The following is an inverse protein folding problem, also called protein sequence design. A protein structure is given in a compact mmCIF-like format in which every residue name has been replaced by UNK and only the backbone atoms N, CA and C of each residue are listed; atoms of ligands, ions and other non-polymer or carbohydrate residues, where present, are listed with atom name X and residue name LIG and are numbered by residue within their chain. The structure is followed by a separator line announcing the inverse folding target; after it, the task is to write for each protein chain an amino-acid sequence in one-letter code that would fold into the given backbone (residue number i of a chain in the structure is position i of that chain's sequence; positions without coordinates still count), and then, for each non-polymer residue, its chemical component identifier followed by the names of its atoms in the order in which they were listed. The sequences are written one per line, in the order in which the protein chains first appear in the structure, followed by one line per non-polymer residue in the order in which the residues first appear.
data_IF_135031937857
#
_entry.id   IF_135031937857
#
_cell.length_a   1.000
_cell.length_b   1.000
_cell.length_c   1.000
_cell.angle_alpha   90.00
_cell.angle_beta   90.00
_cell.angle_gamma   90.00
#
_symmetry.space_group_name_H-M   'P 1'
#
loop_
_entity.id
_entity.type
_entity.pdbx_description
1 polymer ?
#
# COMPACT_ATOMS: atom_id res chain seq x y z
N UNK A 1 35.40 -27.66 41.60
CA UNK A 1 36.22 -28.35 42.22
C UNK A 1 35.85 -29.83 41.48
N UNK A 2 36.84 -29.71 40.33
CA UNK A 2 37.87 -30.21 40.51
C UNK A 2 37.62 -32.00 39.69
N UNK A 3 38.64 -32.51 39.06
CA UNK A 3 39.61 -32.18 38.50
C UNK A 3 40.05 -33.25 37.59
N UNK A 4 40.51 -32.63 36.28
CA UNK A 4 41.67 -33.94 35.29
C UNK A 4 42.96 -33.03 35.13
N UNK A 5 43.94 -32.95 35.48
CA UNK A 5 45.15 -32.50 34.81
C UNK A 5 45.79 -33.13 34.26
N UNK A 6 46.33 -32.72 32.93
CA UNK A 6 47.37 -32.37 32.94
C UNK A 6 48.55 -32.94 32.13
N UNK A 7 49.42 -33.48 31.30
CA UNK A 7 49.97 -33.03 30.60
C UNK A 7 51.47 -33.50 29.62
N UNK A 8 51.71 -32.54 28.44
CA UNK A 8 53.23 -32.80 27.85
C UNK A 8 53.72 -33.69 26.78
N UNK A 9 53.90 -33.56 25.36
CA UNK A 9 55.27 -32.99 25.10
C UNK A 9 56.23 -33.66 25.13
N UNK A 10 57.15 -34.27 23.66
CA UNK A 10 57.81 -33.28 22.94
C UNK A 10 58.25 -33.68 22.11
N UNK A 11 58.40 -33.45 20.25
CA UNK A 11 59.65 -33.06 19.30
C UNK A 11 60.88 -34.18 19.09
N UNK A 12 61.22 -34.71 18.26
CA UNK A 12 62.39 -34.47 17.29
C UNK A 12 62.33 -34.59 15.95
N UNK A 13 62.71 -33.68 15.22
CA UNK A 13 63.45 -33.39 14.36
C UNK A 13 64.05 -34.92 13.18
N UNK A 14 64.19 -34.43 11.88
CA UNK A 14 65.00 -34.49 10.83
C UNK A 14 64.66 -33.70 9.62
N UNK A 15 66.11 -33.88 8.96
CA UNK A 15 66.02 -32.51 7.89
C UNK A 15 66.77 -33.31 6.40
N UNK A 16 66.53 -33.23 5.16
CA UNK A 16 67.66 -33.19 4.31
C UNK A 16 66.89 -32.87 3.30
N UNK A 17 67.99 -32.08 1.88
CA UNK A 17 68.16 -30.93 1.16
C UNK A 17 68.40 -31.58 -0.17
N UNK A 18 68.33 -31.08 -0.85
CA UNK A 18 68.64 -30.91 -2.37
C UNK A 18 68.04 -31.23 -3.46
N UNK A 19 67.53 -30.84 -4.80
CA UNK A 19 67.87 -29.79 -5.39
C UNK A 19 67.14 -29.29 -7.02
N UNK A 20 67.76 -28.17 -7.51
CA UNK A 20 68.00 -28.29 -8.81
C UNK A 20 66.80 -27.63 -9.69
N UNK A 21 65.88 -26.08 -9.85
CA UNK A 21 66.38 -25.25 -11.36
C UNK A 21 65.25 -26.37 -12.31
N UNK A 22 65.03 -24.94 -13.02
CA UNK A 22 64.71 -24.95 -14.76
C UNK A 22 63.06 -25.08 -15.25
N UNK A 23 62.42 -24.40 -15.38
CA UNK A 23 61.45 -24.20 -16.33
C UNK A 23 60.40 -24.54 -17.03
N UNK A 24 59.34 -23.99 -17.09
CA UNK A 24 58.36 -24.21 -18.04
C UNK A 24 57.29 -23.57 -17.64
N UNK A 25 57.37 -22.32 -18.43
CA UNK A 25 56.16 -21.60 -19.58
C UNK A 25 54.74 -21.71 -18.90
N UNK A 26 54.00 -20.03 -18.95
CA UNK A 26 53.04 -19.49 -19.32
C UNK A 26 51.87 -20.82 -19.81
N UNK A 27 50.97 -20.85 -18.62
CA UNK A 27 49.99 -21.29 -19.10
C UNK A 27 48.78 -20.57 -18.68
N UNK A 28 48.04 -20.12 -19.42
CA UNK A 28 46.86 -18.94 -19.91
C UNK A 28 45.94 -19.94 -18.89
N UNK A 29 45.49 -19.49 -17.87
CA UNK A 29 44.19 -19.70 -16.84
C UNK A 29 43.23 -18.52 -17.45
N UNK A 30 42.46 -19.22 -18.23
CA UNK A 30 41.30 -18.75 -18.45
C UNK A 30 40.09 -17.48 -17.59
N UNK A 31 40.62 -16.85 -16.96
CA UNK A 31 40.40 -15.86 -16.32
C UNK A 31 38.40 -16.29 -16.50
N UNK A 32 37.99 -16.88 -15.64
CA UNK A 32 36.58 -16.95 -15.54
C UNK A 32 35.85 -15.48 -15.72
N UNK A 33 34.95 -15.11 -16.72
CA UNK A 33 34.35 -14.05 -16.18
C UNK A 33 33.84 -13.92 -14.82
N UNK A 34 34.02 -12.92 -14.03
CA UNK A 34 33.35 -12.73 -12.49
C UNK A 34 31.51 -12.65 -13.12
N UNK A 35 30.97 -14.27 -12.76
CA UNK A 35 29.60 -14.22 -13.08
C UNK A 35 29.36 -13.11 -12.44
N UNK A 36 28.20 -12.76 -12.57
CA UNK A 36 27.86 -11.53 -11.68
C UNK A 36 26.78 -12.32 -10.83
N UNK A 37 26.59 -11.87 -9.90
CA UNK A 37 25.29 -12.57 -8.84
C UNK A 37 24.16 -11.99 -9.14
N UNK A 38 23.53 -11.73 -10.48
CA UNK A 38 22.01 -11.12 -10.91
C UNK A 38 22.12 -11.48 -12.36
N UNK A 39 20.84 -11.40 -12.25
CA UNK A 39 20.51 -11.87 -13.66
C UNK A 39 19.92 -10.90 -14.18
N UNK A 40 20.27 -10.55 -16.23
CA UNK A 40 19.41 -9.74 -16.41
C UNK A 40 18.07 -9.46 -17.01
N UNK A 41 17.82 -8.23 -16.57
CA UNK A 41 16.18 -7.88 -16.63
C UNK A 41 15.91 -8.28 -18.67
N UNK A 42 14.76 -9.00 -19.17
CA UNK A 42 14.74 -9.47 -20.29
C UNK A 42 13.87 -7.99 -21.21
N UNK A 43 13.54 -7.09 -20.20
CA UNK A 43 13.44 -5.91 -21.14
C UNK A 43 13.90 -4.68 -21.39
N UNK A 44 14.83 -4.46 -19.93
CA UNK A 44 15.45 -3.14 -19.82
C UNK A 44 16.99 -3.66 -19.77
N UNK A 45 17.15 -3.98 -20.82
CA UNK A 45 18.95 -4.75 -21.34
C UNK A 45 18.77 -4.13 -22.07
N UNK A 46 19.52 -2.99 -22.81
CA UNK A 46 20.40 -2.35 -23.80
C UNK A 46 21.46 -2.74 -24.16
N UNK A 47 22.06 -3.49 -25.25
CA UNK A 47 23.18 -4.08 -25.05
C UNK A 47 24.28 -2.41 -25.41
N UNK A 48 24.28 -1.09 -25.71
CA UNK A 48 24.79 -0.24 -25.90
C UNK A 48 24.79 1.19 -24.85
N UNK A 49 24.13 0.12 -23.64
CA UNK A 49 24.32 0.80 -22.36
C UNK A 49 24.65 1.57 -21.74
N UNK A 50 25.55 2.16 -21.17
CA UNK A 50 26.98 2.65 -20.66
C UNK A 50 26.20 2.89 -18.88
N UNK A 51 25.44 2.28 -17.95
CA UNK A 51 25.36 1.75 -16.95
C UNK A 51 24.19 0.43 -16.51
N UNK A 52 25.00 0.07 -15.45
CA UNK A 52 23.99 -0.92 -14.75
C UNK A 52 23.73 -0.68 -13.92
N UNK A 53 22.16 -0.64 -13.27
CA UNK A 53 21.45 -1.00 -11.76
C UNK A 53 21.53 -2.04 -11.69
N UNK A 54 21.37 -2.49 -10.46
CA UNK A 54 21.11 -3.73 -9.88
C UNK A 54 20.32 -4.11 -8.67
N UNK A 55 19.52 -4.02 -8.82
CA UNK A 55 18.47 -4.26 -7.41
C UNK A 55 17.65 -5.67 -7.12
N UNK A 56 17.71 -6.12 -6.45
CA UNK A 56 17.96 -7.68 -5.53
C UNK A 56 19.12 -8.23 -6.02
N UNK A 57 18.68 -9.29 -7.45
CA UNK A 57 19.39 -10.06 -7.78
C UNK A 57 19.04 -9.83 -9.46
N UNK A 58 18.78 -8.79 -9.89
CA UNK A 58 18.28 -8.23 -10.81
C UNK A 58 18.88 -7.05 -11.81
N UNK A 59 19.58 -7.23 -12.75
CA UNK A 59 20.53 -5.84 -13.33
C UNK A 59 19.37 -5.71 -14.55
N UNK A 60 19.35 -3.64 -14.39
CA UNK A 60 18.73 -3.59 -15.78
C UNK A 60 20.46 -2.35 -16.29
N UNK A 61 20.34 -2.98 -18.04
CA UNK A 61 21.68 -2.12 -18.34
C UNK A 61 21.08 -0.79 -18.99
N UNK A 62 21.02 0.25 -18.75
CA UNK A 62 20.82 1.51 -19.47
C UNK A 62 21.71 2.60 -19.50
N UNK A 63 21.13 3.78 -19.89
CA UNK A 63 21.74 5.27 -20.31
C UNK A 63 21.84 6.27 -18.99
N UNK A 64 23.09 6.29 -18.81
CA UNK A 64 23.38 7.63 -17.84
C UNK A 64 22.57 8.85 -17.37
N UNK A 65 23.00 9.39 -19.61
CA UNK A 65 22.20 10.44 -19.34
C UNK A 65 20.84 10.41 -19.71
N UNK A 66 19.95 9.56 -19.52
CA UNK A 66 18.32 9.85 -19.86
C UNK A 66 17.91 9.60 -18.16
N UNK A 67 19.06 8.87 -17.56
CA UNK A 67 18.25 8.50 -15.48
C UNK A 67 18.96 9.97 -15.19
N UNK A 68 20.01 10.81 -15.52
CA UNK A 68 20.28 12.32 -15.07
C UNK A 68 19.54 12.94 -15.58
N UNK A 69 18.88 13.76 -17.06
CA UNK A 69 17.99 14.09 -17.60
C UNK A 69 16.78 13.74 -16.37
N UNK A 70 16.37 12.49 -15.71
CA UNK A 70 15.06 12.79 -15.40
C UNK A 70 14.52 12.86 -13.60
N UNK A 71 15.92 12.39 -13.24
CA UNK A 71 16.26 12.48 -11.61
C UNK A 71 17.71 13.43 -11.52
N UNK A 72 17.19 14.15 -10.77
CA UNK A 72 18.78 14.91 -9.68
C UNK A 72 19.06 13.78 -8.97
N UNK A 73 18.93 13.61 -8.29
CA UNK A 73 19.39 12.00 -7.35
C UNK A 73 20.61 11.29 -7.98
N UNK A 74 20.02 10.67 -9.93
CA UNK A 74 20.64 9.79 -10.33
C UNK A 74 21.99 11.03 -11.31
N UNK A 75 21.40 12.24 -11.65
CA UNK A 75 22.49 12.76 -12.09
C UNK A 75 23.89 13.70 -11.23
N UNK A 76 23.60 13.85 -9.53
CA UNK A 76 24.42 13.54 -8.82
C UNK A 76 25.43 12.65 -8.39
N UNK A 77 24.47 11.29 -8.69
CA UNK A 77 25.02 9.93 -8.17
C UNK A 77 26.15 9.69 -9.47
N UNK A 78 26.33 9.96 -10.50
CA UNK A 78 27.16 9.78 -11.58
C UNK A 78 28.44 11.15 -11.42
N UNK A 79 28.03 12.21 -11.04
CA UNK A 79 28.92 12.99 -10.77
C UNK A 79 30.09 12.69 -10.16
N UNK A 80 29.41 11.90 -8.95
CA UNK A 80 30.83 11.34 -7.80
C UNK A 80 31.74 10.18 -8.27
N UNK A 81 32.76 10.69 -8.45
CA UNK A 81 34.37 9.78 -8.96
C UNK A 81 34.42 8.63 -8.07
N UNK A 82 34.00 7.24 -9.15
CA UNK A 82 33.68 6.18 -8.59
C UNK A 82 35.31 5.85 -8.64
N UNK A 83 35.34 4.71 -7.29
CA UNK A 83 36.61 4.29 -6.95
C UNK A 83 37.09 3.27 -8.19
N UNK A 84 38.86 3.56 -8.29
CA UNK A 84 39.05 2.81 -9.13
C UNK A 84 38.56 1.57 -9.08
N UNK A 85 38.30 0.90 -8.36
CA UNK A 85 38.00 -0.60 -7.87
C UNK A 85 36.73 -0.86 -8.34
N UNK A 86 35.48 -0.02 -8.61
CA UNK A 86 34.29 0.02 -8.71
C UNK A 86 34.16 -1.29 -8.99
N UNK A 87 32.86 -1.79 -8.87
CA UNK A 87 32.15 -3.12 -9.41
C UNK A 87 31.81 -2.65 -10.88
N UNK A 88 32.44 -3.66 -12.31
CA UNK A 88 31.97 -3.32 -13.63
C UNK A 88 31.64 -4.57 -13.93
N UNK A 89 31.45 -4.89 -14.59
CA UNK A 89 30.11 -6.16 -15.92
C UNK A 89 29.88 -5.30 -17.50
N UNK A 90 30.81 -6.44 -17.86
CA UNK A 90 31.03 -6.13 -19.52
C UNK A 90 32.07 -4.69 -19.69
N UNK A 91 32.80 -4.03 -18.66
CA UNK A 91 32.97 -2.83 -18.98
C UNK A 91 32.09 -1.65 -19.07
N UNK A 92 31.14 -2.04 -18.15
CA UNK A 92 30.06 -0.99 -17.48
C UNK A 92 30.02 -0.81 -16.14
N UNK A 93 30.18 0.23 -15.59
CA UNK A 93 29.82 0.44 -14.15
C UNK A 93 28.39 -0.16 -13.52
N UNK A 94 28.38 -0.77 -12.64
CA UNK A 94 27.31 -1.30 -11.92
C UNK A 94 27.48 -0.51 -10.88
N UNK A 95 25.78 -0.13 -10.33
CA UNK A 95 25.38 0.35 -9.24
C UNK A 95 24.48 -0.19 -8.61
N UNK A 96 24.62 -1.09 -7.71
CA UNK A 96 24.06 -1.35 -6.41
C UNK A 96 22.87 -0.26 -5.82
N UNK A 97 21.32 -0.50 -5.74
CA UNK A 97 20.10 0.21 -5.37
C UNK A 97 19.69 -0.80 -4.18
N UNK A 98 18.86 -0.06 -3.14
CA UNK A 98 18.34 -0.86 -2.18
C UNK A 98 17.24 -1.09 -2.07
N UNK A 99 16.37 -0.83 -3.25
CA UNK A 99 15.06 -0.53 -4.04
C UNK A 99 15.05 -2.34 -4.59
N UNK A 100 13.75 -2.93 -4.76
CA UNK A 100 13.10 -4.23 -5.31
C UNK A 100 13.12 -3.77 -6.61
N UNK A 101 13.90 -5.15 -7.28
CA UNK A 101 13.70 -5.27 -8.60
C UNK A 101 12.09 -4.58 -9.43
N UNK A 102 11.13 -5.33 -8.59
CA UNK A 102 10.01 -4.91 -8.87
C UNK A 102 9.94 -3.44 -8.88
N UNK A 103 9.93 -2.67 -8.01
CA UNK A 103 9.45 -1.04 -7.85
C UNK A 103 10.38 -0.26 -9.00
N UNK A 104 11.92 -1.23 -8.93
CA UNK A 104 12.72 -0.70 -9.41
C UNK A 104 12.52 -0.42 -11.27
N UNK A 105 12.22 -1.49 -11.57
CA UNK A 105 11.52 -1.16 -12.92
C UNK A 105 10.39 -0.83 -13.28
N UNK A 106 9.48 -0.63 -12.19
CA UNK A 106 8.58 0.84 -12.68
C UNK A 106 9.04 1.90 -12.91
N UNK A 107 9.97 2.40 -12.20
CA UNK A 107 10.16 3.96 -12.57
C UNK A 107 11.52 3.13 -13.57
N UNK A 108 12.13 3.22 -14.10
CA UNK A 108 12.76 2.71 -14.79
C UNK A 108 12.41 2.67 -16.21
N UNK A 109 11.04 2.06 -16.83
CA UNK A 109 10.12 1.82 -17.74
C UNK A 109 9.81 3.21 -17.76
N UNK A 110 9.20 3.79 -16.89
CA UNK A 110 8.67 5.29 -17.19
C UNK A 110 9.81 6.42 -17.75
N UNK A 111 11.26 6.02 -17.39
CA UNK A 111 12.29 7.09 -17.95
C UNK A 111 12.81 6.15 -18.92
N UNK A 112 12.78 5.48 -20.00
CA UNK A 112 12.54 4.98 -21.36
C UNK A 112 11.71 5.35 -22.82
N UNK A 113 10.09 5.53 -21.63
CA UNK A 113 9.11 6.33 -22.41
C UNK A 113 8.33 4.97 -22.96
N UNK A 114 8.29 4.02 -21.85
CA UNK A 114 6.66 3.46 -21.83
C UNK A 114 6.34 3.94 -21.10
N UNK A 115 5.05 3.89 -21.05
CA UNK A 115 4.27 4.50 -20.57
C UNK A 115 4.31 4.42 -18.77
N UNK A 116 3.70 5.69 -18.32
CA UNK A 116 4.33 5.62 -16.75
C UNK A 116 3.42 4.42 -15.81
N UNK A 117 1.99 3.86 -16.74
CA UNK A 117 1.81 2.71 -16.22
C UNK A 117 1.63 1.75 -17.49
N UNK A 118 1.97 0.64 -17.66
CA UNK A 118 1.12 -0.22 -18.62
C UNK A 118 -0.39 -0.01 -19.08
N UNK A 119 -1.09 0.17 -18.04
CA UNK A 119 -2.17 0.60 -18.56
C UNK A 119 -2.59 1.90 -17.93
N UNK A 120 -2.55 3.39 -18.58
CA UNK A 120 -2.60 4.68 -18.39
C UNK A 120 -3.94 4.76 -17.94
N UNK A 121 -4.95 4.34 -18.10
CA UNK A 121 -6.33 4.23 -17.90
C UNK A 121 -6.65 3.40 -16.69
N UNK A 122 -6.22 2.39 -15.84
CA UNK A 122 -5.91 1.58 -14.74
C UNK A 122 -5.22 1.42 -14.25
N UNK A 123 -3.92 1.99 -13.72
CA UNK A 123 -3.36 1.61 -13.22
C UNK A 123 -3.45 1.06 -12.03
N UNK A 124 -2.62 0.11 -11.89
CA UNK A 124 -2.79 -0.93 -10.36
C UNK A 124 -2.11 -0.58 -9.69
N UNK A 125 -2.66 -0.83 -8.13
CA UNK A 125 -1.99 0.36 -7.21
C UNK A 125 -0.44 -0.24 -6.72
N UNK A 126 -0.50 -1.23 -6.86
CA UNK A 126 0.96 -1.72 -6.69
C UNK A 126 2.17 -0.97 -7.56
N UNK A 127 1.36 -0.60 -9.19
CA UNK A 127 2.30 0.39 -9.71
C UNK A 127 2.45 1.97 -8.97
N UNK A 128 1.19 2.43 -8.86
CA UNK A 128 1.37 3.53 -8.11
C UNK A 128 1.81 4.15 -6.83
N UNK A 129 2.07 2.97 -5.97
CA UNK A 129 2.93 2.84 -5.14
C UNK A 129 4.27 3.52 -5.30
N UNK A 130 4.81 2.13 -6.06
CA UNK A 130 6.23 1.99 -6.42
C UNK A 130 6.69 3.27 -7.28
N UNK A 131 6.13 3.81 -7.75
CA UNK A 131 6.20 5.15 -8.31
C UNK A 131 5.96 6.69 -7.58
N UNK A 132 5.19 6.25 -6.79
CA UNK A 132 5.26 7.53 -5.57
C UNK A 132 6.06 7.38 -5.15
N UNK A 133 6.70 6.00 -4.56
CA UNK A 133 8.14 5.68 -3.71
C UNK A 133 9.02 6.38 -4.17
N UNK A 134 9.41 5.42 -5.17
CA UNK A 134 10.58 5.94 -6.11
C UNK A 134 10.76 7.42 -6.39
N UNK A 135 9.61 7.58 -6.97
CA UNK A 135 9.93 9.07 -7.54
C UNK A 135 10.16 10.19 -6.54
N UNK A 136 9.66 9.99 -5.19
CA UNK A 136 10.13 10.92 -4.38
C UNK A 136 11.87 10.69 -3.99
N UNK A 137 11.68 9.07 -3.81
CA UNK A 137 13.12 8.90 -3.67
C UNK A 137 14.35 9.41 -4.24
N UNK A 138 13.61 9.39 -5.88
CA UNK A 138 15.34 9.69 -6.65
C UNK A 138 14.69 10.84 -7.17
N UNK A 139 13.69 12.09 -7.05
CA UNK A 139 13.54 13.26 -6.81
C UNK A 139 13.38 13.68 -8.28
N UNK A 140 12.10 12.89 -8.53
CA UNK A 140 11.34 12.89 -9.98
C UNK A 140 9.87 13.43 -10.46
N UNK A 141 10.14 14.79 -10.11
CA UNK A 141 9.00 15.34 -10.06
C UNK A 141 7.72 15.45 -11.01
N UNK A 142 7.45 14.90 -12.07
CA UNK A 142 6.59 14.88 -13.05
C UNK A 142 6.00 13.25 -12.55
N UNK A 143 6.92 11.96 -12.11
CA UNK A 143 6.23 10.92 -11.85
C UNK A 143 5.76 10.93 -10.49
N UNK A 144 6.30 12.19 -9.66
CA UNK A 144 5.71 12.55 -7.94
C UNK A 144 4.18 12.94 -8.62
N UNK A 145 3.84 13.90 -9.34
CA UNK A 145 2.52 14.64 -9.70
C UNK A 145 1.82 13.39 -10.33
N UNK A 146 2.06 12.78 -11.29
CA UNK A 146 1.33 11.67 -11.68
C UNK A 146 1.11 10.52 -10.73
N UNK A 147 1.73 10.27 -10.11
CA UNK A 147 1.57 9.19 -8.89
C UNK A 147 0.57 9.79 -7.64
N UNK A 148 0.44 10.76 -7.66
CA UNK A 148 -0.21 11.21 -6.64
C UNK A 148 -1.72 11.55 -6.93
N UNK A 149 -2.04 12.39 -8.16
CA UNK A 149 -3.17 12.32 -9.33
C UNK A 149 -3.73 10.78 -9.41
N UNK A 150 -2.72 9.83 -9.12
CA UNK A 150 -3.53 8.44 -9.50
C UNK A 150 -4.08 8.04 -7.78
N UNK A 151 -3.11 8.20 -6.84
CA UNK A 151 -3.61 8.12 -5.43
C UNK A 151 -4.95 8.73 -5.12
N UNK A 152 -4.99 9.52 -4.96
CA UNK A 152 -6.00 10.56 -5.52
C UNK A 152 -7.51 9.84 -5.72
N UNK A 153 -7.00 9.69 -7.11
CA UNK A 153 -8.35 9.00 -7.64
C UNK A 153 -8.36 7.63 -7.23
N UNK A 154 -7.78 6.72 -6.64
CA UNK A 154 -7.95 5.62 -5.78
C UNK A 154 -8.68 5.74 -4.78
N UNK A 155 -8.50 6.96 -3.87
CA UNK A 155 -8.91 7.58 -2.50
C UNK A 155 -9.58 9.09 -3.05
N UNK A 156 -11.05 8.73 -3.16
CA UNK A 156 -11.69 9.77 -3.59
C UNK A 156 -12.04 10.59 -2.16
N UNK A 157 -12.15 12.10 -2.41
CA UNK A 157 -12.94 12.74 -1.27
C UNK A 157 -14.08 13.12 -1.25
N UNK A 158 -14.71 12.44 -2.24
CA UNK A 158 -16.31 13.12 -2.82
C UNK A 158 -16.90 11.35 -2.61
N UNK A 159 -18.19 11.53 -2.03
CA UNK A 159 -19.04 9.96 -1.71
C UNK A 159 -19.22 9.74 -3.13
N UNK A 160 -19.72 10.58 -4.00
CA UNK A 160 -20.36 9.60 -5.24
C UNK A 160 -18.80 9.21 -5.84
N UNK A 161 -18.10 9.58 -6.25
CA UNK A 161 -16.90 8.95 -6.94
C UNK A 161 -16.65 7.61 -6.23
N UNK A 162 -16.70 7.65 -4.48
CA UNK A 162 -16.21 6.37 -3.86
C UNK A 162 -17.22 5.65 -4.31
N UNK A 163 -18.68 5.75 -4.30
CA UNK A 163 -19.75 4.80 -4.43
C UNK A 163 -19.75 4.31 -5.17
N UNK A 164 -19.02 4.64 -6.63
CA UNK A 164 -18.98 4.17 -7.94
C UNK A 164 -17.78 3.28 -8.45
N UNK A 165 -16.60 3.23 -7.41
CA UNK A 165 -15.70 2.39 -7.40
C UNK A 165 -16.04 1.09 -6.92
N UNK A 166 -15.23 0.38 -8.15
CA UNK A 166 -15.22 -0.80 -7.82
C UNK A 166 -13.66 -1.83 -7.53
N UNK A 167 -13.13 -0.69 -6.45
CA UNK A 167 -11.45 -0.81 -6.10
C UNK A 167 -11.72 -1.75 -5.10
N UNK A 168 -11.36 -2.99 -5.02
CA UNK A 168 -10.90 -3.88 -3.88
C UNK A 168 -9.27 -3.67 -3.50
N UNK A 169 -9.18 -3.24 -2.45
CA UNK A 169 -7.82 -3.17 -1.86
C UNK A 169 -7.61 -4.15 -0.48
N UNK A 170 -6.30 -5.06 -0.06
CA UNK A 170 -6.22 -5.25 1.27
C UNK A 170 -5.70 -4.67 1.97
N UNK A 171 -5.38 -5.10 3.67
CA UNK A 171 -5.63 -4.17 4.57
C UNK A 171 -3.37 -3.58 4.10
N UNK A 172 -2.70 -4.68 3.56
CA UNK A 172 -1.69 -4.33 3.44
C UNK A 172 -2.13 -2.72 2.10
N UNK A 173 -2.43 -2.69 1.31
CA UNK A 173 -2.51 -1.77 0.21
C UNK A 173 -3.09 -0.80 1.30
N UNK A 174 -3.99 -0.46 2.45
CA UNK A 174 -4.71 0.49 2.89
C UNK A 174 -3.51 1.20 3.72
N UNK A 175 -2.54 0.36 4.55
CA UNK A 175 -1.86 0.63 5.16
C UNK A 175 -0.59 1.56 3.94
N UNK A 176 -0.11 0.79 3.01
CA UNK A 176 1.10 1.46 2.32
C UNK A 176 0.40 2.97 1.67
N UNK A 177 -1.03 3.35 1.12
CA UNK A 177 -1.55 4.46 1.01
C UNK A 177 -1.65 5.10 2.49
N UNK A 178 -1.81 4.89 3.38
CA UNK A 178 -1.63 6.05 4.70
C UNK A 178 -0.11 6.39 4.85
N UNK A 179 1.02 5.57 4.53
CA UNK A 179 2.21 5.96 4.53
C UNK A 179 2.75 6.65 3.23
N UNK A 180 2.22 6.38 2.75
CA UNK A 180 2.54 7.07 1.01
C UNK A 180 1.62 8.83 1.37
N UNK A 181 0.63 8.67 1.75
CA UNK A 181 0.10 10.15 2.25
C UNK A 181 0.85 11.14 2.84
N UNK A 182 1.22 10.38 3.71
CA UNK A 182 2.44 11.23 4.59
C UNK A 182 3.90 11.22 3.90
N UNK A 183 4.24 10.54 3.59
CA UNK A 183 5.73 10.60 2.80
C UNK A 183 5.00 11.55 1.29
N UNK A 184 4.15 11.80 0.62
CA UNK A 184 3.74 12.62 -0.10
C UNK A 184 3.17 14.09 0.25
N UNK A 185 2.93 14.45 1.52
CA UNK A 185 2.23 15.17 1.93
C UNK A 185 0.70 15.33 1.57
N UNK A 186 0.28 14.21 1.08
CA UNK A 186 -1.29 14.31 0.56
C UNK A 186 -2.11 13.52 1.24
N UNK A 187 -2.84 14.70 2.62
CA UNK A 187 -3.88 14.11 3.73
C UNK A 187 -4.81 14.30 3.05
N UNK A 188 -5.56 14.09 2.05
CA UNK A 188 -6.49 14.25 1.23
C UNK A 188 -7.47 12.36 1.47
N UNK A 189 -6.03 11.69 0.90
CA UNK A 189 -6.67 10.19 0.77
C UNK A 189 -6.50 9.88 2.64
N UNK A 190 -6.38 10.38 3.53
CA UNK A 190 -5.79 9.71 4.77
C UNK A 190 -7.41 8.94 5.53
N UNK A 191 -8.21 9.94 5.01
CA UNK A 191 -9.42 9.35 5.66
C UNK A 191 -9.72 8.14 5.13
N UNK A 192 -10.04 7.96 3.86
CA UNK A 192 -10.64 7.28 3.33
C UNK A 192 -9.81 5.79 3.39
N UNK A 193 -8.40 6.00 3.03
CA UNK A 193 -7.18 4.57 3.65
C UNK A 193 -7.41 4.39 4.85
N UNK A 194 -7.61 5.30 5.90
CA UNK A 194 -7.88 4.97 7.16
C UNK A 194 -9.30 3.90 7.39
N UNK A 195 -10.18 4.36 6.91
CA UNK A 195 -11.68 4.05 6.70
C UNK A 195 -11.80 2.12 6.16
N UNK A 196 -10.78 2.13 5.91
CA UNK A 196 -10.35 0.61 4.81
C UNK A 196 -9.81 -0.05 5.60
N UNK A 197 -8.82 0.11 6.64
CA UNK A 197 -8.00 -0.39 7.36
C UNK A 197 -8.94 -0.96 8.85
N UNK A 198 -10.14 -0.19 8.67
CA UNK A 198 -11.54 -0.38 9.39
C UNK A 198 -12.07 -1.58 9.44
N UNK A 199 -11.66 -2.25 8.13
CA UNK A 199 -12.65 -3.33 7.88
C UNK A 199 -11.68 -4.55 8.62
N UNK A 200 -10.94 -4.59 9.41
CA UNK A 200 -10.04 -5.39 9.66
C UNK A 200 -9.79 -5.09 11.68
N UNK A 201 -9.43 -6.42 11.80
CA UNK A 201 -10.01 -6.25 13.25
C UNK A 201 -8.33 -5.38 13.99
N UNK A 202 -8.32 -4.94 14.83
CA UNK A 202 -7.29 -4.40 15.30
C UNK A 202 -6.00 -4.85 15.78
N UNK A 203 -6.18 -6.22 16.11
CA UNK A 203 -5.24 -7.15 16.09
C UNK A 203 -4.02 -7.61 15.02
N UNK A 204 -5.13 -7.45 13.84
CA UNK A 204 -4.77 -7.49 12.42
C UNK A 204 -3.95 -6.26 11.48
N UNK A 205 -3.80 -5.36 12.47
CA UNK A 205 -2.79 -4.20 11.91
C UNK A 205 -1.67 -4.14 12.11
N UNK A 206 -0.70 -4.31 11.36
CA UNK A 206 0.68 -4.15 11.98
C UNK A 206 1.34 -2.70 12.31
N UNK A 207 1.46 -2.86 13.84
CA UNK A 207 2.11 -1.74 14.02
C UNK A 207 3.82 -1.93 14.14
N UNK A 208 4.38 -0.43 13.89
CA UNK A 208 5.57 -0.31 14.22
C UNK A 208 6.46 -0.44 15.57
N UNK A 209 7.25 -0.57 16.07
CA UNK A 209 7.83 -0.36 16.91
C UNK A 209 8.29 0.75 16.88
N UNK A 210 8.69 2.18 17.72
CA UNK A 210 9.16 3.23 17.13
C UNK A 210 10.29 3.68 16.22
N UNK A 211 10.98 2.46 16.62
CA UNK A 211 12.64 2.44 16.33
C UNK A 211 12.84 1.53 14.55
N UNK A 212 12.32 1.25 13.66
CA UNK A 212 12.34 0.74 13.00
C UNK A 212 11.41 1.34 11.49
N UNK A 213 11.94 1.62 10.00
CA UNK A 213 11.15 2.01 8.87
C UNK A 213 10.76 0.81 8.80
N UNK A 214 9.31 0.43 8.71
CA UNK A 214 8.79 -1.00 7.91
C UNK A 214 7.03 0.14 6.99
N UNK A 215 7.18 -0.12 6.01
CA UNK A 215 6.39 0.57 5.19
C UNK A 215 5.07 -0.51 5.10
N UNK A 216 5.18 -1.56 5.77
CA UNK A 216 4.12 -2.71 5.62
C UNK A 216 3.44 -2.45 7.36
N UNK A 217 3.34 -1.27 8.05
CA UNK A 217 3.22 -0.96 9.10
C UNK A 217 2.37 0.23 9.69
N UNK A 218 1.60 0.22 10.39
CA UNK A 218 1.53 2.19 10.59
C UNK A 218 2.12 2.42 11.86
N UNK A 219 2.38 3.70 12.04
CA UNK A 219 2.65 4.37 13.16
C UNK A 219 1.86 4.51 13.95
N UNK A 220 2.32 4.39 15.36
CA UNK A 220 1.22 4.25 17.01
C UNK A 220 0.39 4.95 16.63
N UNK A 221 0.51 6.31 15.88
CA UNK A 221 -0.46 7.19 15.86
C UNK A 221 -1.69 7.07 14.98
N UNK A 222 -1.21 6.80 13.58
CA UNK A 222 -2.28 5.98 13.01
C UNK A 222 -3.12 5.14 13.28
N UNK A 223 -2.31 3.83 14.29
CA UNK A 223 -3.45 2.71 14.35
C UNK A 223 -4.13 3.70 15.49
N UNK A 224 -3.72 4.29 16.24
CA UNK A 224 -4.45 4.98 17.54
C UNK A 224 -5.87 6.08 17.04
N UNK A 225 -5.69 6.61 15.20
CA UNK A 225 -6.76 7.34 14.83
C UNK A 225 -7.75 6.22 14.56
N UNK A 226 -7.15 4.86 13.79
CA UNK A 226 -8.31 3.53 13.27
C UNK A 226 -8.96 3.01 14.47
N UNK A 227 -8.13 3.01 15.70
CA UNK A 227 -9.18 2.72 16.46
C UNK A 227 -10.03 3.42 16.96
N UNK A 228 -10.04 4.77 17.09
CA UNK A 228 -10.95 5.33 17.51
C UNK A 228 -11.85 5.75 16.52
N UNK A 229 -11.78 5.71 14.92
CA UNK A 229 -12.43 5.86 13.94
C UNK A 229 -13.57 4.19 13.89
N UNK A 230 -12.64 3.31 14.08
CA UNK A 230 -13.68 2.33 13.89
C UNK A 230 -14.84 1.83 15.54
N UNK A 231 -14.28 2.60 16.84
CA UNK A 231 -15.58 2.86 17.79
C UNK A 231 -16.39 3.99 17.01
N UNK A 232 -16.24 4.91 16.62
CA UNK A 232 -16.86 6.01 16.00
C UNK A 232 -17.69 4.99 15.15
N UNK A 233 -17.23 4.04 14.10
CA UNK A 233 -18.40 3.92 13.15
C UNK A 233 -19.22 2.82 13.89
N UNK A 234 -18.78 2.23 14.71
CA UNK A 234 -19.57 0.96 15.38
C UNK A 234 -20.92 1.81 15.95
N UNK A 235 -20.38 3.20 16.45
CA UNK A 235 -21.44 3.56 17.30
C UNK A 235 -22.88 4.47 15.98
N UNK A 236 -22.24 5.19 15.01
CA UNK A 236 -22.82 5.76 14.29
C UNK A 236 -23.67 4.63 13.27
N UNK A 237 -23.01 3.60 12.97
CA UNK A 237 -23.44 2.06 12.17
C UNK A 237 -25.23 2.03 13.37
N UNK A 238 -24.72 1.73 14.56
CA UNK A 238 -26.38 1.71 15.67
C UNK A 238 -26.91 2.65 15.48
N UNK A 239 -26.73 4.12 15.33
CA UNK A 239 -27.55 5.48 16.11
C UNK A 239 -27.75 5.45 14.83
N UNK A 240 -27.48 5.18 13.25
CA UNK A 240 -28.33 5.43 12.00
C UNK A 240 -29.26 4.55 11.87
N UNK A 241 -28.89 3.60 12.11
CA UNK A 241 -30.19 2.52 11.89
C UNK A 241 -31.07 2.91 13.24
N UNK A 242 -31.10 3.41 14.09
CA UNK A 242 -32.32 3.31 15.15
C UNK A 242 -32.80 4.44 14.77
N UNK A 243 -32.21 5.75 14.19
CA UNK A 243 -32.63 6.85 13.24
C UNK A 243 -33.75 6.16 12.17
N UNK A 244 -33.38 5.93 11.39
CA UNK A 244 -33.82 5.12 10.40
C UNK A 244 -35.16 4.83 10.32
N UNK A 245 -35.42 4.00 11.56
CA UNK A 245 -36.39 2.94 12.07
C UNK A 245 -37.31 3.42 13.42
N UNK A 246 -36.72 4.56 13.69
CA UNK A 246 -37.20 5.11 15.11
C UNK A 246 -38.73 6.71 14.66
N UNK A 247 -38.04 6.50 13.48
CA UNK A 247 -39.20 7.99 12.07
C UNK A 247 -40.42 7.07 12.32
N UNK A 248 -41.75 8.33 12.75
CA UNK A 248 -42.59 8.07 13.04
C UNK A 248 -43.14 7.45 11.35
N UNK A 249 -43.86 6.55 10.77
CA UNK A 249 -44.93 6.74 9.79
C UNK A 249 -43.82 5.95 8.84
N UNK A 250 -44.64 5.44 8.43
CA UNK A 250 -44.45 4.80 6.84
C UNK A 250 -45.17 6.14 6.07
N UNK A 251 -44.34 6.47 4.67
CA UNK A 251 -44.85 7.70 4.34
C UNK A 251 -46.23 7.95 3.86
N UNK A 252 -46.90 9.23 3.74
CA UNK A 252 -48.43 9.49 2.93
C UNK A 252 -48.72 8.82 1.73
N UNK A 253 -47.69 8.53 0.80
CA UNK A 253 -47.50 7.29 -0.22
C UNK A 253 -47.82 6.06 -0.03
N UNK A 254 -47.99 5.54 0.92
CA UNK A 254 -47.78 4.05 1.45
C UNK A 254 -49.18 3.25 0.72
N UNK A 255 -48.52 2.51 0.13
CA UNK A 255 -50.07 2.11 -0.83
C UNK A 255 -51.19 1.32 -0.32
N UNK A 256 -51.20 0.80 0.84
CA UNK A 256 -51.88 0.29 2.04
C UNK A 256 -52.45 1.76 2.54
N UNK A 257 -54.16 2.24 2.64
CA UNK A 257 -54.92 3.14 3.46
C UNK A 257 -54.72 2.97 4.26
N UNK A 258 -54.70 2.35 5.53
CA UNK A 258 -54.24 2.54 6.56
C UNK A 258 -52.96 2.22 7.20
N UNK A 259 -51.73 2.53 6.31
CA UNK A 259 -50.32 2.25 6.90
C UNK A 259 -49.96 1.35 7.21
N UNK A 260 -50.95 0.26 7.88
CA UNK A 260 -50.80 -0.50 9.43
C UNK A 260 -49.68 -1.73 9.07
N UNK A 261 -49.87 -2.33 8.00
CA UNK A 261 -48.82 -3.53 7.62
C UNK A 261 -47.31 -3.03 7.06
N UNK A 262 -47.17 -1.88 6.31
CA UNK A 262 -45.53 -0.74 6.56
C UNK A 262 -45.30 -0.57 8.00
N UNK A 263 -46.01 0.28 8.83
CA UNK A 263 -45.80 0.54 10.27
C UNK A 263 -45.29 -0.54 10.87
N UNK A 264 -46.38 -1.95 11.14
CA UNK A 264 -45.91 -3.26 11.75
C UNK A 264 -44.68 -3.37 11.64
N UNK A 265 -44.19 -3.55 10.31
CA UNK A 265 -42.97 -4.50 9.41
C UNK A 265 -41.78 -2.95 10.53
N UNK A 266 -41.60 -2.63 10.14
CA UNK A 266 -40.99 -1.18 10.54
C UNK A 266 -40.99 -1.23 12.25
N UNK A 267 -42.07 -0.93 12.97
CA UNK A 267 -42.03 -1.45 13.97
C UNK A 267 -40.67 -2.89 14.36
N UNK A 268 -41.14 -3.97 13.76
CA UNK A 268 -41.01 -5.17 14.14
C UNK A 268 -39.71 -4.95 14.03
N UNK A 269 -38.61 -4.43 13.26
CA UNK A 269 -37.61 -4.12 12.84
C UNK A 269 -36.90 -3.40 13.61
N UNK A 270 -37.26 -2.33 14.23
CA UNK A 270 -37.08 -1.54 15.38
C UNK A 270 -36.89 -2.48 16.75
N UNK A 271 -37.50 -3.02 17.00
CA UNK A 271 -37.73 -3.95 17.81
C UNK A 271 -36.54 -5.15 18.45
N UNK A 272 -36.36 -5.52 16.95
CA UNK A 272 -35.20 -6.52 16.67
C UNK A 272 -33.89 -5.55 16.71
N UNK A 273 -33.35 -4.38 16.64
CA UNK A 273 -32.51 -4.15 16.60
C UNK A 273 -32.24 -3.31 17.92
N UNK A 274 -33.09 -2.60 18.90
CA UNK A 274 -32.97 -2.74 19.93
C UNK A 274 -32.89 -3.77 20.98
N UNK A 275 -33.21 -5.23 20.82
CA UNK A 275 -33.37 -6.69 21.33
C UNK A 275 -31.57 -7.04 21.42
N UNK A 276 -31.21 -6.53 19.83
CA UNK A 276 -29.98 -6.97 19.28
C UNK A 276 -28.69 -5.83 19.41
N UNK A 277 -29.07 -5.25 21.20
CA UNK A 277 -27.83 -3.72 20.99
C UNK A 277 -26.82 -4.20 21.58
N UNK A 278 -26.73 -5.68 22.22
CA UNK A 278 -25.48 -6.35 22.51
C UNK A 278 -24.35 -6.63 21.60
N UNK A 279 -24.97 -7.11 20.76
CA UNK A 279 -23.86 -7.28 18.92
C UNK A 279 -24.08 -6.08 18.34
N UNK A 280 -22.87 -5.18 18.23
CA UNK A 280 -22.93 -4.28 17.53
C UNK A 280 -21.98 -4.76 16.19
N UNK A 281 -22.72 -4.70 15.34
CA UNK A 281 -22.20 -5.19 13.85
C UNK A 281 -21.05 -4.30 13.62
N UNK A 282 -19.84 -5.52 13.05
CA UNK A 282 -18.83 -5.14 12.46
C UNK A 282 -18.95 -3.55 11.72
N UNK A 283 -17.33 -2.76 12.33
CA UNK A 283 -17.49 -1.32 11.81
C UNK A 283 -17.48 -0.94 10.88
N UNK A 284 -17.22 -1.99 9.43
CA UNK A 284 -16.98 -1.47 8.32
C UNK A 284 -17.97 -1.29 7.23
N UNK A 285 -19.10 -2.09 7.67
CA UNK A 285 -20.31 -2.36 6.74
C UNK A 285 -21.34 -0.78 7.07
N UNK A 286 -20.93 0.03 7.60
CA UNK A 286 -21.51 1.66 7.27
C UNK A 286 -21.18 2.44 5.88
N UNK A 287 -20.66 2.50 5.55
CA UNK A 287 -20.76 3.04 4.29
C UNK A 287 -21.31 1.87 3.11
N UNK A 288 -20.90 0.76 3.12
CA UNK A 288 -21.14 -0.33 2.42
C UNK A 288 -22.43 -0.55 1.94
N UNK A 289 -23.16 0.08 1.25
CA UNK A 289 -24.91 -0.61 1.46
C UNK A 289 -24.82 -1.81 0.20
N UNK A 290 -23.68 -2.39 -0.15
CA UNK A 290 -23.65 -3.34 -0.54
C UNK A 290 -23.42 -5.14 -0.23
N UNK A 291 -23.37 -4.93 1.28
CA UNK A 291 -23.53 -6.22 1.68
C UNK A 291 -24.55 -7.20 1.48
N UNK A 292 -25.84 -6.52 0.94
CA UNK A 292 -26.84 -7.16 0.67
C UNK A 292 -27.91 -7.77 2.50
N UNK A 293 -27.35 -7.44 2.98
CA UNK A 293 -28.03 -7.76 4.19
C UNK A 293 -28.79 -6.97 4.46
N UNK A 294 -29.96 -6.42 3.69
CA UNK A 294 -31.34 -6.19 3.58
C UNK A 294 -32.00 -6.79 4.91
N UNK A 295 -32.16 -5.89 6.27
CA UNK A 295 -32.67 -6.09 7.19
C UNK A 295 -33.50 -7.02 6.92
N UNK A 296 -33.81 -8.24 7.82
CA UNK A 296 -34.92 -9.56 7.53
C UNK A 296 -35.84 -8.73 7.92
N UNK A 297 -37.16 -8.50 6.86
CA UNK A 297 -38.34 -7.37 6.82
C UNK A 297 -38.57 -6.39 6.03
N UNK A 298 -37.40 -5.93 5.19
CA UNK A 298 -37.50 -4.88 4.44
C UNK A 298 -38.16 -5.44 3.14
N UNK A 299 -38.28 -6.79 2.25
CA UNK A 299 -38.74 -7.07 1.46
C UNK A 299 -40.34 -7.24 1.45
N UNK A 300 -41.13 -7.01 2.94
CA UNK A 300 -42.23 -6.94 3.19
C UNK A 300 -42.91 -5.28 3.06
N UNK A 301 -41.94 -4.32 2.86
CA UNK A 301 -42.52 -3.36 2.82
C UNK A 301 -42.65 -3.10 1.31
N UNK A 302 -43.90 -1.84 1.10
CA UNK A 302 -44.52 -2.01 0.23
C UNK A 302 -43.53 -0.91 -0.90
N UNK A 303 -43.50 -0.46 -2.07
CA UNK A 303 -42.75 -0.22 -2.93
C UNK A 303 -42.23 1.45 -2.61
N UNK A 304 -43.28 2.21 -2.04
CA UNK A 304 -43.21 3.53 -1.68
C UNK A 304 -42.25 3.75 -0.10
N UNK A 305 -43.24 2.83 0.40
CA UNK A 305 -41.91 2.74 1.48
C UNK A 305 -40.29 2.29 2.06
N UNK A 306 -40.34 1.36 1.29
CA UNK A 306 -39.04 0.78 0.51
C UNK A 306 -38.11 1.50 -0.57
N UNK A 307 -38.78 2.69 -0.94
CA UNK A 307 -38.01 3.38 -1.75
C UNK A 307 -37.48 5.01 -0.92
N UNK A 308 -37.74 4.80 0.00
CA UNK A 308 -38.13 6.31 0.88
C UNK A 308 -37.02 5.66 2.21
N UNK A 309 -36.93 4.30 2.15
CA UNK A 309 -36.03 3.94 3.13
C UNK A 309 -34.72 4.36 2.97
N UNK A 310 -34.99 3.25 1.34
CA UNK A 310 -33.10 3.72 0.54
C UNK A 310 -32.83 5.34 0.12
N UNK A 311 -33.75 6.02 0.26
CA UNK A 311 -33.38 7.37 0.14
C UNK A 311 -32.79 8.03 1.35
N UNK A 312 -33.84 7.61 2.66
CA UNK A 312 -33.10 7.64 3.99
C UNK A 312 -32.12 7.28 4.61
N UNK A 313 -31.67 5.92 3.70
CA UNK A 313 -30.09 5.33 4.35
C UNK A 313 -29.45 6.31 3.55
N UNK A 314 -29.45 6.15 1.84
CA UNK A 314 -28.01 6.99 1.30
C UNK A 314 -28.24 8.49 1.87
N UNK A 315 -29.19 9.26 2.38
CA UNK A 315 -28.80 10.51 3.15
C UNK A 315 -28.00 10.12 4.21
N UNK A 316 -28.71 9.68 5.20
CA UNK A 316 -27.33 9.64 6.47
C UNK A 316 -26.20 9.15 5.87
N UNK A 317 -25.99 7.98 5.08
CA UNK A 317 -24.50 7.29 4.61
C UNK A 317 -23.39 8.85 4.04
N UNK A 318 -24.33 9.80 3.20
CA UNK A 318 -23.31 10.71 2.69
C UNK A 318 -23.16 12.03 4.23
N UNK A 319 -24.47 12.24 5.47
CA UNK A 319 -24.11 12.66 6.01
C UNK A 319 -22.67 12.06 6.91
N UNK A 320 -22.59 10.96 7.33
CA UNK A 320 -21.33 10.01 7.77
C UNK A 320 -20.41 10.27 7.10
N UNK A 321 -20.53 10.14 5.63
CA UNK A 321 -19.12 10.27 4.68
C UNK A 321 -18.54 12.01 5.61
N UNK A 322 -19.36 12.71 5.40
CA UNK A 322 -18.78 14.20 5.55
C UNK A 322 -18.04 14.31 6.90
N UNK A 323 -18.63 13.29 7.89
CA UNK A 323 -18.10 13.48 9.20
C UNK A 323 -16.91 12.73 9.56
N UNK A 324 -15.98 11.45 8.54
CA UNK A 324 -14.89 10.88 8.38
C UNK A 324 -13.60 11.71 8.95
N UNK A 325 -13.61 12.58 8.45
CA UNK A 325 -12.50 13.47 8.60
C UNK A 325 -12.69 14.20 9.92
N UNK A 326 -13.37 14.44 10.51
CA UNK A 326 -13.71 14.97 12.01
C UNK A 326 -13.61 14.34 12.86
N UNK A 327 -13.91 13.15 12.60
CA UNK A 327 -13.76 11.32 13.65
C UNK A 327 -12.54 11.46 13.65
N UNK A 328 -11.61 11.77 12.60
CA UNK A 328 -9.73 11.36 12.85
C UNK A 328 -9.30 12.61 13.12
N UNK A 329 -9.66 13.36 13.72
CA UNK A 329 -9.22 14.84 14.31
C UNK A 329 -8.65 16.21 13.32
N UNK A 330 -9.23 15.44 11.54
CA UNK A 330 -8.85 16.00 10.42
C UNK A 330 -9.35 17.40 9.85
N UNK A 331 -9.11 18.22 9.30
CA UNK A 331 -9.54 19.55 8.39
C UNK A 331 -9.60 19.77 7.36
N UNK A 332 -10.56 19.09 6.47
CA UNK A 332 -10.30 18.72 4.92
C UNK A 332 -11.14 18.96 4.04
N UNK A 333 -11.27 20.67 4.05
CA UNK A 333 -12.63 20.99 3.35
C UNK A 333 -12.90 20.54 1.87
N UNK A 334 -12.32 19.83 1.21
CA UNK A 334 -12.27 19.42 0.33
C UNK A 334 -12.91 17.85 0.12
N UNK A 335 -13.18 17.68 1.52
CA UNK A 335 -14.01 16.32 1.76
C UNK A 335 -15.16 16.75 1.60
N UNK A 336 -16.38 15.73 0.69
CA UNK A 336 -17.63 16.21 0.87
C UNK A 336 -18.38 15.07 0.16
#
# INVERSE_FOLDING_TARGET
MSSGISDRNTSKRRREEYGADEDATESDIPSKPPTSDFESDSTLWFEDGNVIMVADSVGFRLYRGVLSARSTVFQNLFQIPQPTDGETYEGCPVIRLQDTAEDLRHLLRAFMGYTNFPDPARPTFKEVVALARLSHKYDVEDLQKASEAQLKSMFPTRYEDWESMKLSLSLEDAIQAINLAHLTNTPSILPLAMYRCCKFPLESIPHIPPDKANTAALSSSDRERCFKLQGWLKYQKYRSRLKLYNSNLPPTSCESDNHSPCTYVLQSILKKLIASSSDLPQPYALLETQTGHELPGMKHLCKACRSIMDQRERAEIRSLWRQIPLALDMNLPEWC
#
